data_IF_672765150379
#
_entry.id   IF_672765150379
#
_cell.length_a   1.000
_cell.length_b   1.000
_cell.length_c   1.000
_cell.angle_alpha   90.00
_cell.angle_beta   90.00
_cell.angle_gamma   90.00
#
_symmetry.space_group_name_H-M   'P 1'
#
loop_
_entity.id
_entity.type
_entity.pdbx_description
1 polymer ?
#
# COMPACT_ATOMS: atom_id res chain seq x y z
N UNK A 1 9.03 22.81 -8.83
CA UNK A 1 10.16 21.94 -8.22
C UNK A 1 10.06 22.35 -6.89
N UNK A 2 9.59 23.19 -5.75
CA UNK A 2 9.44 23.38 -4.37
C UNK A 2 8.83 22.92 -3.86
N UNK A 3 7.50 22.57 -4.00
CA UNK A 3 6.27 22.33 -3.97
C UNK A 3 6.50 20.18 -3.59
N UNK A 4 7.13 19.99 -4.55
CA UNK A 4 7.66 18.09 -4.66
C UNK A 4 8.59 18.18 -3.41
N UNK A 5 9.37 19.11 -3.37
CA UNK A 5 10.41 18.99 -2.07
C UNK A 5 10.06 19.31 -0.76
N UNK A 6 9.07 19.75 -0.61
CA UNK A 6 8.02 20.05 0.78
C UNK A 6 7.46 18.43 1.30
N UNK A 7 6.69 17.94 0.08
CA UNK A 7 5.81 17.08 -0.02
C UNK A 7 6.79 15.79 0.59
N UNK A 8 8.10 15.81 -0.12
CA UNK A 8 9.16 14.47 0.10
C UNK A 8 9.71 14.41 1.35
N UNK A 9 10.06 16.17 1.87
CA UNK A 9 10.42 16.81 3.28
C UNK A 9 9.21 16.05 4.43
N UNK A 10 8.49 16.70 3.88
CA UNK A 10 6.92 16.30 5.38
C UNK A 10 6.78 14.81 5.21
N UNK A 11 7.01 14.08 4.26
CA UNK A 11 6.51 12.36 4.07
C UNK A 11 7.32 11.93 4.52
N UNK A 12 8.63 12.38 4.11
CA UNK A 12 9.69 11.41 5.42
C UNK A 12 9.86 11.93 6.60
N UNK A 13 9.08 13.13 7.57
CA UNK A 13 9.05 12.95 8.61
C UNK A 13 7.60 12.27 9.26
N UNK A 14 6.75 12.11 8.32
CA UNK A 14 5.75 11.12 8.78
C UNK A 14 6.26 9.89 8.80
N UNK A 15 6.79 9.44 7.75
CA UNK A 15 7.27 7.56 7.81
C UNK A 15 8.27 7.33 8.87
N UNK A 16 9.50 8.52 9.48
CA UNK A 16 9.91 8.98 9.93
C UNK A 16 8.88 8.59 11.46
N UNK A 17 7.93 9.03 11.90
CA UNK A 17 7.23 9.23 13.19
C UNK A 17 6.06 7.78 13.48
N UNK A 18 5.75 7.53 12.04
CA UNK A 18 5.25 5.88 12.25
C UNK A 18 5.96 4.93 12.40
N UNK A 19 6.91 5.27 11.66
CA UNK A 19 8.67 4.19 12.18
C UNK A 19 9.08 4.03 13.61
N UNK A 20 8.87 5.27 13.94
CA UNK A 20 9.41 5.32 15.46
C UNK A 20 8.35 5.03 16.28
N UNK A 21 6.97 5.42 15.96
CA UNK A 21 5.75 5.04 16.85
C UNK A 21 5.98 3.52 16.74
N UNK A 22 5.99 3.35 16.04
CA UNK A 22 5.69 1.59 16.03
C UNK A 22 7.03 0.90 16.16
N UNK A 23 8.13 1.66 16.24
CA UNK A 23 9.46 0.43 17.04
C UNK A 23 8.90 0.38 18.44
N UNK A 24 8.23 1.15 19.06
CA UNK A 24 8.23 1.54 20.40
C UNK A 24 7.05 0.58 20.76
N UNK A 25 6.08 0.26 19.91
CA UNK A 25 4.96 -0.76 20.13
C UNK A 25 5.76 -2.61 20.07
N UNK A 26 5.95 -3.22 21.74
CA UNK A 26 6.58 -4.43 20.86
C UNK A 26 5.16 -5.22 21.16
N UNK A 27 5.15 -6.17 20.50
CA UNK A 27 4.82 -7.67 20.56
C UNK A 27 5.22 -8.36 21.88
N UNK A 28 4.91 -8.48 23.30
CA UNK A 28 5.17 -9.53 24.04
C UNK A 28 4.98 -10.83 24.13
N UNK A 29 5.92 -11.98 24.11
CA UNK A 29 5.00 -13.29 24.12
C UNK A 29 4.71 -13.97 25.81
N UNK A 30 3.15 -13.90 25.75
CA UNK A 30 2.91 -14.08 26.96
C UNK A 30 3.53 -15.50 27.64
N UNK A 31 4.23 -15.98 27.11
CA UNK A 31 4.80 -17.68 27.58
C UNK A 31 6.13 -17.38 27.50
N UNK A 32 6.73 -16.96 27.09
CA UNK A 32 8.74 -16.82 27.18
C UNK A 32 8.68 -15.57 27.09
N UNK A 33 7.53 -13.92 27.51
CA UNK A 33 8.36 -12.80 28.10
C UNK A 33 9.29 -12.03 26.72
N UNK A 34 9.69 -12.99 25.57
CA UNK A 34 10.59 -12.36 24.38
C UNK A 34 9.77 -11.24 23.92
N UNK A 35 9.75 -10.45 24.04
CA UNK A 35 9.69 -8.83 22.87
C UNK A 35 10.51 -8.74 21.28
N UNK A 36 9.67 -8.58 20.63
CA UNK A 36 9.60 -7.90 19.57
C UNK A 36 8.84 -6.85 19.08
N UNK A 37 9.77 -5.78 18.43
CA UNK A 37 9.04 -4.76 18.10
C UNK A 37 7.96 -4.76 16.85
N UNK A 38 7.06 -4.22 16.91
CA UNK A 38 6.04 -4.13 16.13
C UNK A 38 6.39 -3.75 14.54
N UNK A 39 7.32 -3.30 14.42
CA UNK A 39 7.85 -2.86 13.25
C UNK A 39 9.02 -3.65 12.49
N UNK A 40 9.46 -4.55 13.79
CA UNK A 40 10.10 -5.72 13.44
C UNK A 40 9.55 -6.80 12.97
N UNK A 41 7.91 -6.84 13.12
CA UNK A 41 6.97 -8.11 12.78
C UNK A 41 6.67 -7.61 11.68
N UNK A 42 6.75 -6.42 10.89
CA UNK A 42 6.11 -6.17 9.80
C UNK A 42 4.55 -5.47 9.77
N UNK A 43 4.35 -5.15 11.20
CA UNK A 43 3.72 -4.23 11.66
C UNK A 43 3.40 -2.94 12.09
N UNK A 44 2.37 -1.94 11.78
CA UNK A 44 2.73 -1.01 12.28
C UNK A 44 1.40 -0.01 13.60
N UNK A 45 1.79 0.75 14.53
CA UNK A 45 0.94 1.29 15.51
C UNK A 45 1.69 2.31 15.66
N UNK A 46 1.12 3.07 15.02
CA UNK A 46 0.69 4.62 14.96
C UNK A 46 0.24 5.33 15.62
N UNK A 47 -0.22 6.20 16.34
CA UNK A 47 -1.06 6.81 17.43
C UNK A 47 -1.77 5.50 17.97
N UNK A 48 -1.84 4.76 18.04
CA UNK A 48 -2.71 4.19 18.95
C UNK A 48 -2.59 3.93 20.22
N UNK A 49 -3.97 3.57 20.93
CA UNK A 49 -3.61 3.51 22.36
C UNK A 49 -4.27 1.99 22.89
N UNK A 50 -3.75 2.01 24.02
CA UNK A 50 -4.17 0.30 24.96
C UNK A 50 -2.87 -0.79 24.29
N UNK A 51 -3.39 -1.59 25.30
CA UNK A 51 -2.81 -2.72 25.30
C UNK A 51 -3.74 -4.04 24.76
N UNK A 52 -3.31 -4.27 23.63
CA UNK A 52 -4.32 -5.45 22.89
C UNK A 52 -3.73 -6.65 22.98
N UNK A 53 -4.36 -7.79 22.49
CA UNK A 53 -3.56 -9.01 22.70
C UNK A 53 -3.88 -9.81 21.31
N UNK A 54 -2.94 -10.30 20.46
CA UNK A 54 -2.98 -10.82 19.06
C UNK A 54 -2.00 -12.50 19.11
N UNK A 55 -2.90 -13.02 18.43
CA UNK A 55 -2.43 -14.13 18.49
C UNK A 55 -1.22 -14.71 17.46
N UNK A 56 -0.15 -14.98 17.62
CA UNK A 56 1.42 -14.58 16.96
C UNK A 56 2.19 -15.69 17.11
N UNK A 57 2.66 -15.91 16.00
CA UNK A 57 3.89 -16.99 16.52
C UNK A 57 5.17 -16.80 17.01
N UNK A 58 5.25 -17.03 18.11
CA UNK A 58 6.62 -17.00 18.53
C UNK A 58 7.76 -17.72 18.43
N UNK A 59 8.74 -17.06 18.01
CA UNK A 59 10.00 -18.29 17.13
C UNK A 59 11.07 -18.17 18.79
N UNK A 60 10.46 -17.94 19.75
CA UNK A 60 11.59 -18.67 21.20
C UNK A 60 10.56 -20.07 21.46
N UNK A 61 9.02 -19.51 21.53
CA UNK A 61 7.90 -20.94 21.82
C UNK A 61 8.04 -22.04 20.89
N UNK A 62 8.06 -21.38 18.90
CA UNK A 62 7.84 -22.45 18.51
C UNK A 62 6.40 -22.72 18.16
N UNK A 63 5.48 -21.84 18.71
CA UNK A 63 3.94 -21.81 18.83
C UNK A 63 3.39 -21.04 18.40
N UNK A 64 2.01 -20.83 18.10
CA UNK A 64 1.03 -19.76 18.54
C UNK A 64 0.72 -19.50 19.51
N UNK A 65 0.68 -18.11 20.22
CA UNK A 65 0.65 -17.72 21.69
C UNK A 65 -0.14 -16.39 21.36
N UNK A 66 -1.15 -16.55 22.17
CA UNK A 66 -1.32 -14.48 22.52
C UNK A 66 -0.16 -14.40 23.04
N UNK A 67 0.20 -12.86 21.96
CA UNK A 67 1.43 -11.95 22.67
C UNK A 67 0.46 -10.74 22.72
N UNK A 68 0.45 -9.94 24.05
CA UNK A 68 0.31 -8.70 24.58
C UNK A 68 1.48 -7.67 23.45
N UNK A 69 0.49 -6.63 23.23
CA UNK A 69 1.04 -5.50 22.47
C UNK A 69 1.23 -4.12 23.38
N UNK A 70 2.38 -3.84 23.95
CA UNK A 70 3.01 -2.88 24.90
C UNK A 70 3.48 -2.28 24.54
N UNK A 71 3.21 -0.83 25.18
CA UNK A 71 4.38 0.51 24.19
C UNK A 71 5.53 0.55 25.46
N UNK A 72 6.39 0.80 25.13
CA UNK A 72 7.34 0.93 25.90
C UNK A 72 8.53 2.22 25.53
N UNK A 73 8.38 3.27 26.11
CA UNK A 73 9.05 4.40 26.57
C UNK A 73 10.49 4.22 26.36
N UNK A 74 11.51 5.04 25.86
CA UNK A 74 12.84 4.98 25.86
C UNK A 74 13.96 4.60 27.02
N UNK A 75 12.78 4.78 28.42
CA UNK A 75 13.86 4.51 29.30
C UNK A 75 14.38 3.18 29.80
N UNK A 76 14.09 2.34 29.19
CA UNK A 76 13.80 0.50 29.43
C UNK A 76 14.61 -0.27 29.11
N UNK A 77 15.46 0.17 27.91
CA UNK A 77 15.76 -1.08 27.32
C UNK A 77 17.56 -1.09 28.24
N UNK A 78 17.82 -1.73 29.38
CA UNK A 78 19.32 -2.46 29.30
C UNK A 78 18.88 -3.92 28.82
N UNK A 79 20.25 -3.87 28.54
CA UNK A 79 21.19 -5.09 27.29
C UNK A 79 20.41 -6.53 27.73
N UNK A 80 20.76 -7.41 27.36
CA UNK A 80 20.82 -9.05 27.07
C UNK A 80 20.48 -9.57 26.17
N UNK A 81 21.16 -10.06 25.08
CA UNK A 81 21.50 -11.24 24.31
C UNK A 81 21.69 -12.22 24.96
N UNK A 82 21.77 -13.76 24.91
CA UNK A 82 22.59 -14.73 23.85
C UNK A 82 21.59 -15.43 22.92
N UNK A 83 22.25 -16.12 21.86
CA UNK A 83 23.05 -16.95 21.11
C UNK A 83 22.51 -18.52 21.04
N UNK A 84 21.84 -19.04 19.58
CA UNK A 84 22.53 -20.32 19.02
C UNK A 84 21.96 -21.34 19.76
N UNK A 85 21.54 -22.39 19.23
CA UNK A 85 21.81 -23.60 17.99
C UNK A 85 21.12 -24.62 17.95
N UNK A 86 20.09 -25.10 17.02
CA UNK A 86 20.45 -26.13 16.18
C UNK A 86 18.88 -26.76 14.98
N UNK A 87 19.75 -27.18 14.32
CA UNK A 87 18.56 -28.06 13.18
C UNK A 87 17.85 -29.47 13.84
N UNK A 88 16.57 -29.74 12.96
CA UNK A 88 16.43 -30.82 11.87
C UNK A 88 15.12 -30.69 11.12
N UNK A 89 15.47 -30.80 9.70
CA UNK A 89 14.71 -31.49 8.86
C UNK A 89 12.69 -31.37 8.48
N UNK A 90 12.81 -31.35 6.96
CA UNK A 90 11.46 -31.58 6.42
C UNK A 90 10.37 -32.76 6.29
N UNK A 91 9.38 -32.63 5.54
CA UNK A 91 8.98 -33.49 4.45
C UNK A 91 7.82 -32.94 3.69
N UNK A 92 7.81 -31.93 2.44
CA UNK A 92 6.98 -32.77 1.50
C UNK A 92 5.63 -33.08 1.19
N UNK A 93 5.00 -32.50 0.55
CA UNK A 93 3.55 -33.32 -0.43
C UNK A 93 3.03 -31.69 -1.44
N UNK A 94 3.51 -32.14 -2.95
CA UNK A 94 2.62 -32.09 -4.04
C UNK A 94 1.31 -31.52 -3.68
N UNK A 95 0.54 -30.95 -5.17
CA UNK A 95 0.86 -30.46 -6.34
C UNK A 95 -0.03 -29.76 -7.02
N UNK A 96 -0.26 -29.23 -7.97
CA UNK A 96 -1.07 -29.11 -9.38
C UNK A 96 -2.40 -28.13 -8.68
N UNK A 97 -3.32 -28.17 -9.88
CA UNK A 97 -2.74 -27.35 -10.99
C UNK A 97 -3.32 -25.97 -11.62
N UNK A 98 -2.51 -25.46 -13.18
CA UNK A 98 -3.31 -24.87 -14.03
C UNK A 98 -4.32 -23.83 -14.00
N UNK A 99 -3.99 -22.32 -14.04
CA UNK A 99 -5.06 -21.46 -15.08
C UNK A 99 -4.26 -20.15 -15.15
N UNK A 100 -3.10 -19.97 -15.95
CA UNK A 100 -3.02 -18.74 -16.53
C UNK A 100 -3.77 -17.87 -17.56
N UNK A 101 -4.86 -17.51 -17.18
CA UNK A 101 -5.38 -16.32 -18.11
C UNK A 101 -5.99 -15.35 -16.71
N UNK A 102 -5.06 -14.39 -16.44
CA UNK A 102 -5.38 -13.62 -15.35
C UNK A 102 -6.31 -12.41 -16.22
N UNK A 103 -7.87 -12.35 -15.35
CA UNK A 103 -8.69 -11.60 -16.38
C UNK A 103 -8.41 -10.42 -15.92
N UNK A 104 -8.54 -8.98 -16.97
CA UNK A 104 -7.67 -7.80 -17.49
C UNK A 104 -8.67 -7.26 -16.07
N UNK A 105 -7.63 -6.51 -15.48
CA UNK A 105 -8.04 -5.77 -14.13
C UNK A 105 -8.60 -4.62 -14.58
N UNK A 106 -10.01 -4.71 -14.55
CA UNK A 106 -11.18 -3.43 -15.15
C UNK A 106 -9.89 -1.83 -14.03
N UNK A 107 -9.36 -1.26 -15.03
CA UNK A 107 -8.76 -0.16 -14.25
C UNK A 107 -9.77 1.26 -14.37
N UNK A 108 -9.82 2.47 -13.04
CA UNK A 108 -10.29 3.20 -13.34
C UNK A 108 -9.29 4.66 -12.81
N UNK A 109 -9.25 5.51 -13.73
CA UNK A 109 -8.65 6.45 -13.80
C UNK A 109 -8.89 7.67 -13.10
N UNK A 110 -8.65 8.35 -12.58
CA UNK A 110 -9.18 10.10 -11.83
C UNK A 110 -8.08 11.04 -12.41
N UNK A 111 -8.81 11.87 -13.14
CA UNK A 111 -7.83 13.24 -13.68
C UNK A 111 -8.37 14.30 -12.66
N UNK A 112 -7.53 14.31 -11.46
CA UNK A 112 -7.82 15.21 -10.75
C UNK A 112 -7.19 16.91 -10.80
N UNK A 113 -7.48 18.05 -10.89
CA UNK A 113 -7.21 19.26 -11.28
C UNK A 113 -6.52 19.82 -10.24
N UNK A 114 -5.20 19.73 -10.39
CA UNK A 114 -4.36 20.64 -9.52
C UNK A 114 -3.33 19.71 -9.15
N UNK A 115 -4.08 18.45 -9.20
CA UNK A 115 -3.38 17.64 -8.10
C UNK A 115 -2.25 16.27 -9.33
N UNK A 116 -3.16 15.90 -10.23
CA UNK A 116 -2.24 15.08 -11.35
C UNK A 116 -3.56 13.78 -11.58
N UNK A 117 -2.84 12.53 -12.30
CA UNK A 117 -3.67 11.26 -13.20
C UNK A 117 -3.54 10.12 -12.17
N UNK A 118 -4.37 9.09 -11.09
CA UNK A 118 -4.42 8.58 -10.26
C UNK A 118 -5.08 6.97 -11.10
N UNK A 119 -4.16 6.40 -11.01
CA UNK A 119 -5.40 5.12 -11.15
C UNK A 119 -5.99 4.02 -10.36
N UNK A 120 -6.93 3.44 -10.36
CA UNK A 120 -7.15 2.96 -9.35
C UNK A 120 -7.53 1.44 -9.80
N UNK A 121 -6.54 0.74 -8.96
CA UNK A 121 -6.60 -0.92 -9.61
C UNK A 121 -7.44 -2.09 -8.20
N UNK A 122 -8.19 -2.65 -8.64
CA UNK A 122 -9.23 -3.25 -7.58
C UNK A 122 -9.06 -4.61 -7.31
N UNK A 123 -8.35 -5.65 -8.24
CA UNK A 123 -7.67 -6.85 -8.47
C UNK A 123 -7.01 -7.15 -7.28
N UNK A 124 -6.82 -8.52 -6.59
CA UNK A 124 -6.17 -8.79 -5.72
C UNK A 124 -4.79 -9.25 -5.59
N UNK A 125 -4.32 -9.11 -6.83
CA UNK A 125 -3.45 -9.59 -7.85
C UNK A 125 -2.99 -8.37 -8.85
N UNK A 126 -1.50 -7.97 -8.90
CA UNK A 126 -1.12 -6.34 -9.39
C UNK A 126 0.41 -7.37 -9.91
N UNK A 127 0.25 -7.22 -11.42
CA UNK A 127 1.34 -7.46 -12.29
C UNK A 127 2.00 -5.96 -12.41
N UNK A 128 3.39 -6.59 -12.23
CA UNK A 128 4.28 -5.08 -12.56
C UNK A 128 5.44 -5.67 -13.54
N UNK A 129 5.48 -4.63 -14.95
CA UNK A 129 6.40 -4.79 -15.64
C UNK A 129 6.78 -4.13 -16.51
N UNK A 130 7.92 -4.23 -17.28
CA UNK A 130 8.07 -3.25 -18.35
C UNK A 130 7.47 -2.91 -19.30
N UNK A 131 7.70 -2.24 -20.39
CA UNK A 131 6.98 -1.68 -21.51
C UNK A 131 7.32 -0.23 -22.04
N UNK A 132 7.21 -0.07 -23.06
CA UNK A 132 6.88 1.73 -23.73
C UNK A 132 5.27 1.51 -24.54
N UNK A 133 4.62 0.69 -24.14
CA UNK A 133 3.58 0.77 -24.70
C UNK A 133 2.12 0.00 -23.61
N UNK A 134 1.19 0.74 -23.39
CA UNK A 134 0.63 -0.12 -22.35
C UNK A 134 -0.81 -0.70 -23.50
N UNK A 135 -1.28 -0.60 -24.47
CA UNK A 135 -1.96 -1.44 -25.43
C UNK A 135 -0.94 -2.95 -25.57
N UNK A 136 0.15 -3.08 -25.34
CA UNK A 136 0.99 -4.62 -25.10
C UNK A 136 1.31 -5.31 -24.15
N UNK A 137 0.61 -4.53 -23.19
CA UNK A 137 1.14 -4.65 -21.63
C UNK A 137 0.35 -6.10 -21.44
N UNK A 138 1.02 -6.89 -20.74
CA UNK A 138 0.80 -7.87 -19.84
C UNK A 138 1.00 -8.02 -18.22
N UNK A 139 1.30 -6.77 -17.52
CA UNK A 139 0.85 -6.04 -16.84
C UNK A 139 -0.05 -4.99 -16.64
N UNK A 140 -0.49 -5.52 -15.12
CA UNK A 140 -1.58 -3.92 -15.11
C UNK A 140 -1.13 -2.46 -14.38
N UNK A 141 0.15 -2.95 -14.00
CA UNK A 141 1.09 -1.42 -13.62
C UNK A 141 2.81 -1.77 -14.68
N UNK A 142 2.36 -0.51 -15.67
CA UNK A 142 3.96 -0.66 -16.87
C UNK A 142 4.60 0.56 -16.60
N UNK A 143 6.01 -0.09 -16.26
CA UNK A 143 6.96 1.24 -16.14
C UNK A 143 7.61 1.64 -17.05
N UNK A 144 7.52 2.14 -17.88
CA UNK A 144 8.92 2.34 -18.94
C UNK A 144 10.48 2.56 -18.72
N UNK A 145 10.92 1.16 -18.41
CA UNK A 145 12.20 0.97 -18.16
C UNK A 145 12.43 -0.18 -18.18
N UNK A 146 13.95 -0.70 -18.35
CA UNK A 146 14.28 -2.24 -18.85
C UNK A 146 14.35 -3.17 -17.92
N UNK A 147 12.99 -3.40 -17.61
CA UNK A 147 12.10 -4.69 -16.92
C UNK A 147 11.52 -5.32 -17.74
N UNK A 148 11.54 -6.53 -17.25
CA UNK A 148 10.92 -7.59 -17.91
C UNK A 148 9.28 -7.26 -18.11
N UNK A 149 8.35 -7.89 -18.86
CA UNK A 149 6.95 -7.51 -18.96
C UNK A 149 6.25 -8.16 -18.14
N UNK A 150 6.72 -9.23 -17.42
CA UNK A 150 6.03 -9.46 -15.78
C UNK A 150 7.52 -9.80 -15.07
N UNK A 151 7.72 -8.74 -14.05
CA UNK A 151 8.62 -8.38 -13.18
C UNK A 151 8.51 -8.54 -11.86
N UNK A 152 8.05 -8.40 -11.48
CA UNK A 152 7.22 -8.48 -9.69
C UNK A 152 5.57 -8.78 -10.16
N UNK A 153 5.00 -8.85 -8.82
CA UNK A 153 3.59 -9.17 -8.39
C UNK A 153 3.64 -8.75 -7.20
N UNK A 154 2.57 -8.11 -7.17
CA UNK A 154 2.09 -7.77 -5.84
C UNK A 154 0.98 -7.91 -5.18
N UNK A 155 0.71 -8.90 -4.66
CA UNK A 155 -0.92 -9.76 -3.82
C UNK A 155 -0.97 -9.41 -2.42
N UNK A 156 -2.70 -8.65 -2.51
CA UNK A 156 -2.86 -8.82 -0.96
C UNK A 156 -3.53 -10.01 -0.46
N UNK A 157 -2.79 -10.27 0.69
CA UNK A 157 -2.66 -11.62 1.43
C UNK A 157 -3.81 -10.81 3.15
N UNK A 158 -4.71 -10.97 3.21
CA UNK A 158 -5.81 -10.73 4.49
C UNK A 158 -5.64 -9.18 4.09
N UNK A 159 -4.62 -8.66 5.19
CA UNK A 159 -4.85 -7.56 5.84
C UNK A 159 -3.32 -6.60 4.97
N UNK A 160 -2.83 -7.58 4.48
CA UNK A 160 -1.17 -7.47 4.30
C UNK A 160 -0.83 -7.16 2.74
N UNK A 161 0.51 -6.79 2.39
CA UNK A 161 0.86 -6.77 0.88
C UNK A 161 2.14 -7.77 0.94
N UNK A 162 1.84 -8.32 -0.29
CA UNK A 162 3.29 -9.24 -0.25
C UNK A 162 4.14 -8.67 -1.94
N UNK A 163 4.80 -8.91 -2.06
CA UNK A 163 5.81 -8.71 -3.31
C UNK A 163 6.31 -9.65 -3.60
N UNK A 164 5.86 -10.96 -4.95
CA UNK A 164 7.00 -11.74 -5.62
C UNK A 164 7.42 -11.09 -6.24
N UNK A 165 8.67 -11.57 -6.70
CA UNK A 165 9.87 -11.18 -7.81
C UNK A 165 9.76 -12.03 -9.04
N UNK A 166 9.66 -11.83 -9.92
CA UNK A 166 10.09 -12.60 -11.15
C UNK A 166 11.51 -12.13 -11.94
N UNK A 167 11.50 -10.51 -11.69
CA UNK A 167 13.47 -10.61 -11.76
C UNK A 167 13.96 -9.82 -10.76
N UNK A 168 14.93 -8.88 -10.77
CA UNK A 168 15.79 -9.17 -9.68
C UNK A 168 14.85 -7.76 -9.55
N UNK A 169 15.05 -7.82 -7.85
CA UNK A 169 14.28 -7.33 -7.24
C UNK A 169 14.67 -6.50 -5.41
N UNK A 170 14.96 -5.43 -5.01
CA UNK A 170 14.90 -5.77 -3.64
C UNK A 170 14.01 -4.91 -2.60
N UNK A 171 14.11 -5.03 -1.44
CA UNK A 171 12.82 -4.08 -0.69
C UNK A 171 13.73 -3.42 0.56
N UNK A 172 13.93 -2.51 0.30
CA UNK A 172 15.36 -1.26 0.95
C UNK A 172 16.70 -2.43 0.19
N UNK A 173 17.74 -2.60 1.18
CA UNK A 173 18.28 -3.47 1.06
C UNK A 173 18.57 -4.70 0.71
N UNK A 174 17.88 -5.02 1.04
CA UNK A 174 17.58 -6.62 1.08
C UNK A 174 17.28 -7.07 -0.23
N UNK A 175 17.60 -8.27 -0.77
CA UNK A 175 17.20 -8.69 -2.19
C UNK A 175 15.98 -9.90 -2.29
N UNK A 176 14.83 -9.70 -3.12
CA UNK A 176 13.95 -10.73 -2.96
C UNK A 176 14.13 -11.81 -3.52
N UNK A 177 14.51 -12.67 -2.55
CA UNK A 177 13.78 -14.53 -3.12
C UNK A 177 12.67 -15.07 -2.64
N UNK A 178 11.81 -15.34 -4.00
CA UNK A 178 10.48 -15.19 -3.82
C UNK A 178 9.41 -14.63 -3.49
N UNK A 179 8.61 -14.87 -2.56
CA UNK A 179 7.26 -14.02 -1.79
C UNK A 179 8.42 -13.45 -0.74
N UNK A 180 7.80 -11.67 -0.57
CA UNK A 180 8.24 -11.25 0.91
C UNK A 180 7.00 -10.48 0.74
N UNK A 181 6.97 -10.04 2.38
CA UNK A 181 5.72 -9.60 2.94
C UNK A 181 5.98 -7.69 2.73
N UNK A 182 5.07 -6.77 2.25
CA UNK A 182 5.42 -5.84 2.68
C UNK A 182 5.19 -4.79 3.52
N UNK A 183 5.66 -4.15 4.08
CA UNK A 183 4.90 -3.19 5.17
C UNK A 183 4.60 -2.06 4.78
N UNK A 184 3.14 -1.47 5.56
CA UNK A 184 3.05 0.06 5.26
C UNK A 184 3.73 1.24 4.27
N UNK A 185 5.18 1.16 4.53
CA UNK A 185 6.25 1.91 4.08
C UNK A 185 7.20 1.31 3.55
N UNK A 186 6.98 0.71 2.31
CA UNK A 186 8.31 0.01 1.95
C UNK A 186 8.80 0.26 0.50
N UNK A 187 10.44 0.64 0.18
CA UNK A 187 10.77 1.03 -0.45
C UNK A 187 11.33 -0.29 -1.40
N UNK A 188 10.68 -0.65 -3.01
CA UNK A 188 10.77 -1.28 -3.55
C UNK A 188 11.53 -1.40 -4.54
N UNK A 189 13.07 -1.88 -4.56
CA UNK A 189 13.64 -1.74 -6.36
C UNK A 189 13.46 -2.54 -6.52
N UNK A 190 12.94 -2.83 -8.57
CA UNK A 190 12.99 -3.14 -9.54
C UNK A 190 13.88 -3.26 -10.27
N UNK A 191 14.50 -4.72 -10.67
CA UNK A 191 15.79 -3.84 -11.82
C UNK A 191 16.89 -3.59 -11.18
N UNK A 192 17.56 -2.36 -12.10
CA UNK A 192 18.57 -1.60 -11.34
C UNK A 192 18.69 -0.48 -10.69
N UNK A 193 17.21 0.27 -11.62
CA UNK A 193 17.16 1.70 -11.07
C UNK A 193 15.66 2.05 -10.94
N UNK A 194 14.63 0.89 -10.80
CA UNK A 194 13.34 1.29 -10.72
C UNK A 194 12.62 1.37 -9.07
N UNK A 195 12.98 2.74 -8.67
CA UNK A 195 12.52 2.79 -6.86
C UNK A 195 10.99 2.66 -7.41
N UNK A 196 10.14 1.98 -7.10
CA UNK A 196 9.02 1.81 -6.69
C UNK A 196 8.68 2.50 -4.29
N UNK A 197 7.78 3.40 -4.16
CA UNK A 197 7.20 3.06 -3.00
C UNK A 197 5.78 2.48 -2.81
N UNK A 198 5.50 1.34 -1.84
CA UNK A 198 4.05 0.87 -1.06
C UNK A 198 4.13 1.71 -0.36
N UNK A 199 2.77 2.60 -0.31
CA UNK A 199 2.40 3.16 1.10
C UNK A 199 0.69 2.80 1.45
N UNK A 200 0.61 2.42 2.76
CA UNK A 200 -0.67 2.28 3.29
C UNK A 200 -1.34 3.70 4.25
N UNK A 201 -1.58 4.69 3.71
CA UNK A 201 -1.86 6.34 4.35
C UNK A 201 -3.05 5.90 5.19
N UNK A 202 -3.84 4.98 5.41
CA UNK A 202 -4.66 4.86 6.07
C UNK A 202 -4.74 3.60 6.55
N UNK A 203 -4.31 3.00 7.56
CA UNK A 203 -4.50 1.52 8.17
C UNK A 203 -6.14 0.96 8.38
N UNK A 204 -6.79 1.94 9.04
CA UNK A 204 -8.32 1.39 8.10
C UNK A 204 -8.95 1.10 7.10
N UNK A 205 -8.60 1.66 6.26
CA UNK A 205 -8.84 1.44 4.91
C UNK A 205 -8.42 0.77 3.65
N UNK A 206 -7.15 -0.28 4.47
CA UNK A 206 -6.49 -0.97 3.99
C UNK A 206 -6.03 -0.84 2.03
N UNK A 207 -6.14 0.22 1.68
CA UNK A 207 -5.99 0.43 0.34
C UNK A 207 -4.50 0.95 0.28
N UNK A 208 -3.84 0.78 -0.04
CA UNK A 208 -2.28 1.20 -0.86
C UNK A 208 -1.92 1.98 -1.89
N UNK A 209 -1.08 3.17 -1.69
CA UNK A 209 -0.48 4.04 -2.80
C UNK A 209 0.73 2.96 -3.03
N UNK A 210 1.13 2.85 -4.43
CA UNK A 210 1.65 2.52 -5.33
C UNK A 210 2.54 4.22 -6.09
N UNK A 211 3.95 4.86 -6.18
CA UNK A 211 4.66 5.40 -6.86
C UNK A 211 5.51 5.35 -7.09
N UNK A 212 5.87 5.81 -8.73
CA UNK A 212 7.24 5.89 -8.80
C UNK A 212 7.89 6.72 -8.22
N UNK A 213 9.58 6.55 -7.11
CA UNK A 213 9.97 7.37 -7.06
C UNK A 213 11.70 7.85 -7.37
N UNK A 214 11.81 6.86 -8.68
CA UNK A 214 12.92 7.06 -9.30
C UNK A 214 12.24 8.47 -10.54
N UNK A 215 13.12 8.05 -11.53
CA UNK A 215 12.93 9.39 -12.54
C UNK A 215 12.07 8.79 -13.96
N UNK A 216 11.46 7.22 -13.55
CA UNK A 216 10.91 6.45 -14.66
C UNK A 216 9.37 7.34 -14.43
N UNK A 217 8.54 6.85 -15.66
CA UNK A 217 7.32 6.72 -15.59
C UNK A 217 6.44 5.28 -15.84
N UNK A 218 5.18 6.07 -15.26
CA UNK A 218 4.01 4.58 -15.67
C UNK A 218 3.83 4.74 -17.52
N UNK A 219 3.61 4.19 -17.92
CA UNK A 219 3.51 4.08 -19.34
C UNK A 219 1.99 4.80 -19.27
N UNK A 220 1.01 4.61 -18.99
CA UNK A 220 -0.46 5.04 -18.47
C UNK A 220 -0.38 6.53 -18.51
N UNK A 221 0.78 7.14 -17.99
CA UNK A 221 1.12 8.64 -17.65
C UNK A 221 0.45 9.14 -16.43
N UNK A 222 -0.07 7.96 -15.58
CA UNK A 222 -0.39 8.31 -14.25
C UNK A 222 0.73 8.64 -13.10
N UNK A 223 0.23 9.60 -12.49
CA UNK A 223 1.53 10.06 -11.28
C UNK A 223 1.65 8.83 -9.86
N UNK A 224 0.74 7.87 -9.93
CA UNK A 224 0.56 7.13 -8.63
C UNK A 224 -0.65 5.96 -9.22
N UNK A 225 -0.21 4.80 -8.44
CA UNK A 225 -1.55 4.03 -8.62
C UNK A 225 -2.01 3.51 -7.27
N UNK A 226 -3.08 3.39 -7.13
CA UNK A 226 -3.95 3.05 -5.81
C UNK A 226 -4.67 1.71 -5.86
N UNK A 227 -4.04 0.94 -5.18
CA UNK A 227 -4.50 -0.56 -5.31
C UNK A 227 -5.63 -0.47 -3.64
N UNK A 228 -6.83 -0.41 -4.39
CA UNK A 228 -7.99 -0.34 -3.67
C UNK A 228 -8.44 -1.22 -2.75
N UNK A 229 -8.84 -1.29 -1.89
CA UNK A 229 -9.39 -1.95 -0.89
C UNK A 229 -10.51 -1.56 0.49
N UNK A 230 -11.68 -1.35 0.28
CA UNK A 230 -12.79 -0.72 0.47
C UNK A 230 -12.87 0.33 -0.13
N UNK A 231 -12.38 1.43 0.93
CA UNK A 231 -12.52 2.87 1.05
C UNK A 231 -11.09 3.51 0.73
N UNK A 232 -11.10 4.65 -0.06
CA UNK A 232 -10.14 5.68 -0.42
C UNK A 232 -10.56 6.78 0.50
N UNK A 233 -9.57 7.68 0.37
CA UNK A 233 -9.58 8.99 0.84
C UNK A 233 -8.88 9.80 0.24
N UNK A 234 -9.69 11.11 -0.68
CA UNK A 234 -8.88 12.19 -0.85
C UNK A 234 -9.10 13.52 -0.75
N UNK A 235 -8.37 14.86 -0.07
CA UNK A 235 -8.46 15.72 0.52
C UNK A 235 -7.15 16.15 1.35
N UNK A 236 -7.41 17.11 2.17
CA UNK A 236 -5.93 17.41 2.33
C UNK A 236 -5.85 17.05 4.01
N UNK A 237 -6.16 15.74 4.38
CA UNK A 237 -5.55 14.81 5.55
C UNK A 237 -4.29 14.37 5.06
N UNK A 238 -3.53 14.51 6.09
CA UNK A 238 -2.37 13.11 6.31
C UNK A 238 -2.47 11.53 6.06
N UNK A 239 -3.73 11.66 6.35
CA UNK A 239 -4.13 10.09 5.84
C UNK A 239 -5.20 9.64 4.75
N UNK A 240 -4.60 10.58 3.59
CA UNK A 240 -5.14 10.54 2.21
C UNK A 240 -4.38 9.79 2.09
N UNK A 241 -4.91 9.04 0.64
CA UNK A 241 -4.63 8.03 -0.37
C UNK A 241 -3.76 8.87 -1.40
N UNK A 242 -5.40 10.13 -1.73
CA UNK A 242 -4.56 11.18 -2.95
C UNK A 242 -4.52 12.64 -1.98
N UNK A 243 -3.54 13.31 -1.87
CA UNK A 243 -3.22 14.28 -1.29
C UNK A 243 -3.57 15.61 -2.13
N UNK A 244 -4.84 16.06 -1.55
CA UNK A 244 -5.50 17.23 -2.04
C UNK A 244 -5.40 18.25 -1.16
N UNK A 245 -4.24 19.01 -1.02
CA UNK A 245 -4.12 20.12 0.28
C UNK A 245 -5.06 21.43 0.02
N UNK A 246 -5.33 21.79 -0.68
CA UNK A 246 -5.93 23.00 -1.44
C UNK A 246 -7.73 22.72 -0.92
N UNK A 247 -8.44 21.63 -0.71
CA UNK A 247 -9.37 20.95 -0.96
C UNK A 247 -10.20 21.54 0.26
N UNK A 248 -11.32 21.89 0.86
CA UNK A 248 -12.08 22.45 1.67
C UNK A 248 -12.41 21.51 2.62
N UNK A 249 -12.50 20.01 2.10
CA UNK A 249 -13.21 18.71 3.03
C UNK A 249 -12.28 17.50 2.04
N UNK A 250 -12.73 16.22 2.73
CA UNK A 250 -12.41 15.17 2.26
C UNK A 250 -13.64 14.65 1.51
N UNK A 251 -12.76 14.00 0.51
CA UNK A 251 -13.94 13.11 -0.40
C UNK A 251 -13.28 11.45 -0.06
N UNK A 252 -14.76 10.74 -0.16
CA UNK A 252 -14.45 9.57 0.29
C UNK A 252 -14.95 8.50 -1.12
N UNK A 253 -13.62 7.54 -1.37
CA UNK A 253 -14.60 7.29 -2.51
C UNK A 253 -14.20 5.03 -1.43
N UNK A 254 -15.58 4.45 -1.97
CA UNK A 254 -15.96 3.23 -0.93
C UNK A 254 -16.05 2.13 -2.43
N UNK A 255 -15.51 0.56 -2.23
CA UNK A 255 -15.79 -0.36 -3.18
C UNK A 255 -17.66 -0.54 -2.28
N UNK A 256 -18.19 -1.06 -3.23
CA UNK A 256 -19.70 -2.27 -3.28
C UNK A 256 -19.42 -3.23 -4.35
N UNK A 257 -19.25 -4.21 -4.35
CA UNK A 257 -19.30 -5.10 -4.49
C UNK A 257 -17.84 -4.87 -5.88
N UNK A 258 -18.48 -4.22 -7.19
CA UNK A 258 -17.12 -4.33 -8.47
C UNK A 258 -17.41 -2.73 -8.44
N UNK A 259 -18.57 -2.24 -8.08
CA UNK A 259 -18.38 -0.74 -8.19
C UNK A 259 -17.89 -0.30 -7.48
N UNK A 260 -17.21 1.58 -7.58
CA UNK A 260 -17.03 2.27 -6.96
C UNK A 260 -17.84 3.40 -6.75
N UNK A 261 -17.97 3.67 -5.44
CA UNK A 261 -18.95 4.69 -4.81
C UNK A 261 -17.86 6.11 -4.50
N UNK A 262 -18.77 7.25 -4.58
CA UNK A 262 -18.31 8.47 -4.23
C UNK A 262 -19.35 8.64 -3.48
N UNK A 263 -18.57 9.69 -1.89
CA UNK A 263 -19.70 10.17 -0.98
C UNK A 263 -18.53 11.42 -0.52
N UNK A 264 -19.11 12.85 0.16
CA UNK A 264 -19.01 13.86 0.82
C UNK A 264 -20.19 14.72 1.16
N UNK A 265 -19.20 15.74 1.59
CA UNK A 265 -20.26 16.70 2.38
C UNK A 265 -21.68 17.44 1.07
N UNK A 266 -21.98 17.95 1.92
CA UNK A 266 -23.48 18.97 0.91
C UNK A 266 -23.09 19.69 -0.01
N UNK A 267 -21.43 20.57 -0.05
CA UNK A 267 -20.95 21.10 -1.02
C UNK A 267 -20.28 20.59 -2.37
N UNK A 268 -20.35 18.98 -2.24
CA UNK A 268 -20.18 18.49 -3.48
C UNK A 268 -21.30 18.20 -4.90
N UNK A 269 -20.71 18.11 -5.89
CA UNK A 269 -21.87 17.92 -7.17
C UNK A 269 -21.27 17.00 -7.88
N UNK A 270 -21.93 16.00 -8.27
CA UNK A 270 -21.92 14.80 -9.47
C UNK A 270 -22.37 15.65 -10.92
N UNK A 271 -21.39 15.64 -11.93
CA UNK A 271 -22.40 15.96 -13.07
C UNK A 271 -23.28 17.60 -13.08
N UNK A 272 -22.56 18.52 -12.30
CA UNK A 272 -22.95 19.80 -11.85
C UNK A 272 -24.37 19.30 -10.83
N UNK A 273 -24.76 18.34 -10.89
CA UNK A 273 -26.05 18.01 -9.59
C UNK A 273 -25.37 18.01 -8.22
N UNK A 274 -26.41 18.32 -7.35
CA UNK A 274 -25.89 18.71 -5.63
C UNK A 274 -25.74 16.70 -5.55
N UNK A 275 -25.44 16.58 -4.74
CA UNK A 275 -24.92 15.01 -4.09
C UNK A 275 -25.16 14.76 -2.80
N UNK A 276 -26.61 14.24 -3.01
CA UNK A 276 -27.26 14.27 -1.35
C UNK A 276 -26.89 12.69 -0.83
N UNK A 277 -26.90 11.56 -1.87
CA UNK A 277 -26.26 10.16 -0.96
C UNK A 277 -25.19 10.35 -1.89
N UNK A 278 -24.77 8.87 -1.68
CA UNK A 278 -23.43 8.03 -2.42
C UNK A 278 -23.84 7.78 -3.94
N UNK A 279 -22.96 7.80 -4.69
CA UNK A 279 -23.39 7.94 -6.28
C UNK A 279 -22.11 6.42 -6.68
N UNK A 280 -23.12 5.54 -7.57
CA UNK A 280 -22.00 4.90 -7.97
C UNK A 280 -21.27 5.21 -9.39
N UNK A 281 -19.83 5.44 -9.45
CA UNK A 281 -19.13 5.97 -10.23
C UNK A 281 -19.20 5.75 -11.90
N UNK A 282 -19.27 6.02 -12.69
CA UNK A 282 -19.24 5.71 -14.24
C UNK A 282 -18.46 6.53 -15.33
N UNK A 283 -18.00 5.90 -16.35
CA UNK A 283 -17.15 6.71 -17.15
C UNK A 283 -17.77 7.69 -17.40
N UNK A 284 -16.33 8.80 -17.46
CA UNK A 284 -17.15 10.31 -17.79
C UNK A 284 -17.23 11.34 -17.05
N UNK A 285 -17.96 10.54 -15.51
CA UNK A 285 -18.40 11.39 -14.20
C UNK A 285 -17.73 12.31 -13.94
N UNK A 286 -18.31 13.67 -13.77
CA UNK A 286 -17.48 15.23 -12.35
C UNK A 286 -17.77 15.37 -11.59
N UNK A 287 -16.79 14.58 -10.81
CA UNK A 287 -17.22 15.22 -9.12
C UNK A 287 -15.93 16.43 -9.13
N UNK A 288 -17.34 17.64 -8.94
CA UNK A 288 -17.27 19.12 -8.85
C UNK A 288 -16.94 19.65 -7.00
N UNK A 289 -16.17 20.61 -6.75
CA UNK A 289 -16.56 21.18 -5.73
C UNK A 289 -16.01 22.46 -5.92
N UNK A 290 -15.80 23.59 -4.76
CA UNK A 290 -15.51 25.07 -4.51
C UNK A 290 -14.34 24.77 -5.53
N UNK A 291 -13.61 24.28 -5.03
CA UNK A 291 -11.37 24.40 -5.00
C UNK A 291 -11.19 22.72 -6.21
N UNK A 292 -12.23 21.92 -6.41
CA UNK A 292 -11.91 20.85 -6.71
C UNK A 292 -12.75 20.63 -7.80
N UNK A 293 -12.27 19.72 -9.00
CA UNK A 293 -12.48 18.54 -9.95
C UNK A 293 -11.77 17.55 -10.02
N UNK A 294 -12.93 16.66 -10.53
CA UNK A 294 -12.47 15.60 -10.59
C UNK A 294 -13.38 14.72 -11.55
N UNK A 295 -12.22 14.17 -13.09
CA UNK A 295 -12.96 13.39 -13.90
C UNK A 295 -12.43 12.18 -14.20
N UNK A 296 -13.67 10.62 -13.74
CA UNK A 296 -13.45 9.77 -14.25
C UNK A 296 -13.71 9.26 -15.08
N UNK A 297 -12.46 8.06 -15.72
CA UNK A 297 -12.67 7.31 -16.50
C UNK A 297 -12.17 5.69 -16.50
N UNK A 298 -13.17 5.26 -16.71
CA UNK A 298 -13.31 3.61 -16.62
C UNK A 298 -12.45 3.04 -17.96
N UNK A 299 -11.61 1.86 -17.35
CA UNK A 299 -11.43 0.98 -18.56
C UNK A 299 -12.07 0.50 -18.65
N UNK A 300 -12.21 -0.19 -20.28
CA UNK A 300 -13.25 -1.13 -20.22
C UNK A 300 -12.30 -2.91 -20.53
#
# INVERSE_FOLDING_TARGET
MKLVEQVKSWWKGFCNSVRQESQRWHIVCTKCGKKKSVWESGGVRWKAAGNSHKLVYCSNCQKMVWAKMVYLPESSVGNASPTLETTVEEPNAASSPDESQSPATSGIRLWIDGVGCWRLLTADTIHIGGGVNAESAVADIVVQAPLSRSHALIERFGEDYSLTAKGSAKIGNEPVNGQVHLAACSEILLGDDVELRLEVPNQLSRSARLTCTSGHRFVDSSDGTILVKDHLFLGPSAGAHIHCPTWPAQLVLFLRGRELYCQGGDTLRINSEAMNAAHALQHGDVISGQDLRIRVEIES
#
